data_IF_328850184943
#
_entry.id   IF_328850184943
#
_cell.length_a   1.000
_cell.length_b   1.000
_cell.length_c   1.000
_cell.angle_alpha   90.00
_cell.angle_beta   90.00
_cell.angle_gamma   90.00
#
_symmetry.space_group_name_H-M   'P 1'
#
loop_
_entity.id
_entity.type
_entity.pdbx_description
1 polymer ?
#
# COMPACT_ATOMS: atom_id res chain seq x y z
N UNK A 1 8.84 -25.27 -4.86
CA UNK A 1 7.57 -24.60 -5.39
C UNK A 1 7.42 -23.92 -6.96
N UNK A 2 7.05 -24.30 -7.96
CA UNK A 2 7.02 -24.03 -9.64
C UNK A 2 7.03 -22.82 -9.77
N UNK A 3 8.20 -21.84 -10.08
CA UNK A 3 8.61 -20.77 -10.60
C UNK A 3 7.48 -20.08 -11.82
N UNK A 4 7.08 -21.33 -12.52
CA UNK A 4 6.06 -20.82 -13.80
C UNK A 4 4.67 -20.51 -13.33
N UNK A 5 4.38 -21.19 -12.42
CA UNK A 5 2.61 -20.95 -12.09
C UNK A 5 2.52 -19.48 -11.40
N UNK A 6 3.62 -18.98 -10.21
CA UNK A 6 3.67 -17.58 -10.19
C UNK A 6 3.78 -16.41 -10.90
N UNK A 7 5.03 -16.91 -12.29
CA UNK A 7 4.73 -15.96 -13.08
C UNK A 7 3.43 -15.67 -14.24
N UNK A 8 2.73 -17.16 -14.29
CA UNK A 8 1.35 -17.24 -15.01
C UNK A 8 0.46 -16.15 -14.13
N UNK A 9 0.33 -16.76 -13.21
CA UNK A 9 -0.64 -16.09 -12.28
C UNK A 9 -0.17 -14.25 -12.15
N UNK A 10 0.82 -14.00 -12.02
CA UNK A 10 0.91 -12.80 -11.75
C UNK A 10 0.40 -11.88 -13.15
N UNK A 11 0.89 -12.17 -14.25
CA UNK A 11 0.56 -11.62 -15.69
C UNK A 11 -0.76 -11.78 -15.62
N UNK A 12 -1.52 -12.66 -15.31
CA UNK A 12 -2.91 -12.63 -15.36
C UNK A 12 -3.33 -11.60 -14.41
N UNK A 13 -2.84 -11.54 -13.49
CA UNK A 13 -3.17 -10.15 -12.37
C UNK A 13 -3.00 -9.11 -12.59
N UNK A 14 -2.04 -8.89 -13.72
CA UNK A 14 -0.94 -7.76 -13.87
C UNK A 14 -1.56 -7.30 -15.26
N UNK A 15 -2.53 -7.99 -15.89
CA UNK A 15 -2.70 -7.96 -17.06
C UNK A 15 -3.76 -6.92 -17.61
N UNK A 16 -4.89 -6.70 -16.52
CA UNK A 16 -6.00 -6.05 -16.59
C UNK A 16 -5.41 -4.27 -16.17
N UNK A 17 -4.04 -4.04 -15.43
CA UNK A 17 -4.08 -2.85 -15.26
C UNK A 17 -2.56 -2.35 -15.88
N UNK A 18 -2.05 -2.92 -16.15
CA UNK A 18 -0.45 -2.50 -16.93
C UNK A 18 -1.16 -1.84 -18.10
N UNK A 19 -0.42 -0.38 -18.28
CA UNK A 19 -0.85 0.41 -19.13
C UNK A 19 -1.77 0.90 -19.05
N UNK A 20 -3.30 0.54 -18.46
CA UNK A 20 -4.68 1.15 -18.57
C UNK A 20 -4.56 2.45 -17.77
N UNK A 21 -5.30 3.23 -18.86
CA UNK A 21 -5.66 4.73 -18.81
C UNK A 21 -5.61 4.58 -16.27
N UNK A 22 -5.53 5.45 -15.96
CA UNK A 22 -5.90 5.61 -14.40
C UNK A 22 -7.01 5.67 -13.42
N UNK A 23 -7.89 6.45 -14.92
CA UNK A 23 -9.66 7.03 -14.69
C UNK A 23 -10.66 5.73 -14.87
N UNK A 24 -9.54 4.13 -16.17
CA UNK A 24 -10.20 3.06 -16.15
C UNK A 24 -10.09 2.18 -15.20
N UNK A 25 -8.64 2.56 -14.65
CA UNK A 25 -8.78 1.46 -13.54
C UNK A 25 -9.60 1.62 -12.02
N UNK A 26 -9.65 3.14 -11.99
CA UNK A 26 -10.42 3.67 -10.52
C UNK A 26 -11.62 3.27 -10.98
N UNK A 27 -12.59 3.19 -12.23
CA UNK A 27 -13.46 2.94 -12.42
C UNK A 27 -13.54 1.45 -12.05
N UNK A 28 -12.69 0.67 -12.76
CA UNK A 28 -12.87 -0.90 -12.69
C UNK A 28 -12.77 -1.48 -10.90
N UNK A 29 -11.91 -0.66 -10.62
CA UNK A 29 -11.56 -1.29 -9.13
C UNK A 29 -12.45 -0.76 -7.71
N UNK A 30 -12.93 0.64 -7.84
CA UNK A 30 -13.75 1.11 -6.98
C UNK A 30 -14.94 0.11 -6.84
N UNK A 31 -15.41 0.01 -5.77
CA UNK A 31 -16.58 -1.05 -5.23
C UNK A 31 -16.47 -2.44 -5.75
N UNK A 32 -15.61 -2.41 -6.27
CA UNK A 32 -15.44 -4.35 -6.83
C UNK A 32 -15.31 -5.23 -6.19
N UNK A 33 -16.54 -5.84 -5.67
CA UNK A 33 -16.77 -7.02 -4.71
C UNK A 33 -15.92 -8.09 -4.81
N UNK A 34 -15.23 -8.29 -5.94
CA UNK A 34 -14.29 -9.16 -6.58
C UNK A 34 -12.42 -8.81 -5.89
N UNK A 35 -12.74 -7.79 -6.22
CA UNK A 35 -11.77 -7.50 -5.79
C UNK A 35 -11.18 -7.29 -4.40
N UNK A 36 -12.33 -6.31 -3.25
CA UNK A 36 -12.05 -6.78 -1.91
C UNK A 36 -11.90 -8.06 -1.19
N UNK A 37 -12.75 -8.92 -1.77
CA UNK A 37 -12.54 -10.47 -1.81
C UNK A 37 -11.26 -10.96 -1.80
N UNK A 38 -10.10 -10.02 -2.40
CA UNK A 38 -8.74 -10.71 -2.65
C UNK A 38 -8.03 -9.79 -1.68
N UNK A 39 -8.33 -9.10 -0.94
CA UNK A 39 -7.25 -8.36 -0.45
C UNK A 39 -6.69 -9.26 0.78
N UNK A 40 -5.37 -8.52 0.77
CA UNK A 40 -4.90 -9.99 2.20
C UNK A 40 -3.55 -8.34 2.81
N UNK A 41 -3.34 -8.81 3.87
CA UNK A 41 -2.22 -7.93 4.33
C UNK A 41 -1.21 -8.38 3.85
N UNK A 42 -0.28 -7.12 2.46
CA UNK A 42 0.74 -7.08 2.44
C UNK A 42 1.73 -6.75 3.28
N UNK A 43 2.03 -6.06 4.46
CA UNK A 43 2.81 -5.99 5.39
C UNK A 43 2.37 -4.90 6.10
N UNK A 44 2.70 -5.15 7.54
CA UNK A 44 2.30 -4.37 8.73
C UNK A 44 3.41 -3.03 8.59
N UNK A 45 3.39 -1.84 8.82
CA UNK A 45 4.52 -1.00 9.09
C UNK A 45 4.40 -0.59 10.60
N UNK A 46 5.88 -1.11 11.52
CA UNK A 46 5.90 -1.06 12.38
C UNK A 46 6.86 0.47 13.00
N UNK A 47 5.75 1.65 12.22
CA UNK A 47 6.22 3.05 12.95
C UNK A 47 6.21 3.49 13.95
N UNK A 48 5.45 2.93 14.85
CA UNK A 48 4.88 3.60 15.74
C UNK A 48 4.47 2.81 17.25
N UNK A 49 4.45 3.11 18.62
CA UNK A 49 4.56 2.18 19.90
C UNK A 49 2.91 2.45 20.03
N UNK A 50 2.23 3.53 19.67
CA UNK A 50 1.11 3.78 19.90
C UNK A 50 -0.15 4.00 18.53
N UNK A 51 -1.68 3.95 19.24
CA UNK A 51 -2.54 4.22 18.28
C UNK A 51 -2.22 5.37 17.23
N UNK A 52 -2.02 4.73 15.49
CA UNK A 52 -2.04 5.51 14.35
C UNK A 52 -3.46 6.40 14.23
N UNK A 53 -3.31 7.59 14.35
CA UNK A 53 -4.89 8.36 13.86
C UNK A 53 -4.88 8.68 13.02
N UNK A 54 -3.48 9.29 11.76
CA UNK A 54 -3.99 9.42 11.02
C UNK A 54 -2.77 9.16 9.96
N UNK A 55 -3.35 9.11 8.43
CA UNK A 55 -2.01 8.74 7.38
C UNK A 55 -2.89 9.57 6.10
N UNK A 56 -1.20 9.93 5.63
CA UNK A 56 -1.55 10.94 4.52
C UNK A 56 -0.52 10.15 3.16
N UNK A 57 -0.80 9.97 1.95
CA UNK A 57 0.07 9.44 0.86
C UNK A 57 0.85 10.43 0.79
N UNK A 58 2.03 10.20 0.30
CA UNK A 58 3.05 11.34 -0.78
C UNK A 58 2.31 12.10 -2.05
N UNK A 59 2.16 12.17 -3.01
CA UNK A 59 1.84 12.26 -4.31
C UNK A 59 2.46 11.22 -5.18
N UNK A 60 3.85 10.56 -4.77
CA UNK A 60 3.55 9.39 -5.93
C UNK A 60 3.39 8.07 -5.15
N UNK A 61 2.87 8.15 -4.36
CA UNK A 61 2.18 6.78 -3.33
C UNK A 61 3.24 5.45 -2.87
N UNK A 62 4.56 6.57 -2.71
CA UNK A 62 6.01 5.58 -2.38
C UNK A 62 5.63 6.04 -0.76
N UNK A 63 5.33 6.74 -0.06
CA UNK A 63 5.68 7.33 1.55
C UNK A 63 4.18 7.42 2.21
N UNK A 64 4.45 7.26 3.13
CA UNK A 64 3.04 7.09 4.33
C UNK A 64 3.68 8.20 5.36
N UNK A 65 3.09 9.63 5.51
CA UNK A 65 3.19 10.28 6.65
C UNK A 65 1.62 9.35 7.50
N UNK A 66 2.79 9.66 8.74
CA UNK A 66 1.03 8.89 9.92
C UNK A 66 1.67 9.41 10.98
N UNK A 67 0.56 10.10 11.75
CA UNK A 67 0.61 10.36 13.38
C UNK A 67 0.16 9.71 14.36
N UNK A 68 0.57 9.31 15.56
CA UNK A 68 -0.09 8.58 16.12
C UNK A 68 0.15 9.07 18.21
N UNK A 69 -0.31 8.35 19.35
CA UNK A 69 -0.22 8.65 20.14
C UNK A 69 1.02 8.44 21.04
N UNK A 70 1.77 7.97 20.36
CA UNK A 70 3.21 8.20 20.69
C UNK A 70 4.00 9.50 20.89
N UNK A 71 3.22 10.45 20.17
CA UNK A 71 3.72 11.85 20.06
C UNK A 71 5.11 11.71 18.95
N UNK A 72 4.61 10.84 18.14
CA UNK A 72 5.15 11.44 16.77
C UNK A 72 5.05 10.83 15.35
N UNK A 73 5.38 11.68 14.94
CA UNK A 73 5.13 12.02 13.17
C UNK A 73 6.17 10.84 12.98
N UNK A 74 5.66 10.09 11.62
CA UNK A 74 6.59 8.64 10.85
C UNK A 74 6.53 9.33 9.33
N UNK A 75 7.32 9.52 8.86
CA UNK A 75 7.71 9.17 7.07
C UNK A 75 8.31 7.58 7.01
N UNK A 76 7.39 7.22 6.16
CA UNK A 76 7.75 5.56 5.86
C UNK A 76 7.80 4.66 4.83
N UNK A 77 8.74 4.71 3.87
CA UNK A 77 8.56 4.06 2.83
C UNK A 77 7.19 2.71 2.82
N UNK A 78 6.37 3.17 2.24
CA UNK A 78 5.18 1.60 2.06
C UNK A 78 5.49 0.24 1.20
N UNK A 79 6.39 0.04 0.34
CA UNK A 79 6.60 -1.13 0.40
C UNK A 79 7.68 -1.64 0.68
N UNK A 80 8.70 -0.90 1.70
CA UNK A 80 10.04 -1.87 1.91
C UNK A 80 9.28 -1.85 3.64
N UNK A 81 8.90 -0.80 4.12
CA UNK A 81 8.94 -0.79 5.56
C UNK A 81 9.95 0.45 6.11
N UNK A 82 10.78 0.42 5.53
CA UNK A 82 11.65 1.90 5.83
C UNK A 82 11.10 3.24 6.45
N UNK A 83 11.46 3.37 7.78
CA UNK A 83 11.12 4.49 8.42
C UNK A 83 12.24 5.54 7.84
N UNK A 84 11.51 6.67 7.20
CA UNK A 84 12.72 7.53 6.46
C UNK A 84 12.89 8.22 8.02
N UNK A 85 12.21 8.84 8.29
CA UNK A 85 11.83 10.05 9.28
C UNK A 85 11.09 9.82 10.12
N UNK A 86 11.49 10.59 11.42
CA UNK A 86 10.44 9.86 13.25
C UNK A 86 10.33 11.95 13.45
N UNK A 87 9.33 12.28 13.79
CA UNK A 87 9.78 13.46 14.69
C UNK A 87 8.58 13.72 15.56
N UNK A 88 9.60 13.91 16.95
CA UNK A 88 8.33 14.46 18.12
C UNK A 88 7.76 15.50 17.82
N UNK A 89 6.22 15.51 18.10
CA UNK A 89 5.49 16.80 18.38
C UNK A 89 4.89 16.79 19.91
#
# INVERSE_FOLDING_TARGET
MDRRKDFFYKILYERPYYGTNPVLLYNSAKNSKYLLQRFRCLQSLNAHNGCVNTICWNSTGQYILSGSDDLHLSITNAFTGEIKTKIRT
#
